data_IF_989451799361
#
_entry.id   IF_989451799361
#
_cell.length_a   1.000
_cell.length_b   1.000
_cell.length_c   1.000
_cell.angle_alpha   90.00
_cell.angle_beta   90.00
_cell.angle_gamma   90.00
#
_symmetry.space_group_name_H-M   'P 1'
#
loop_
_entity.id
_entity.type
_entity.pdbx_description
1 polymer ?
#
# COMPACT_ATOMS: atom_id res chain seq x y z
N UNK A 1 31.45 65.32 -15.92
CA UNK A 1 30.45 64.87 -17.21
C UNK A 1 29.82 63.95 -17.17
N UNK A 2 28.47 64.14 -17.09
CA UNK A 2 27.52 62.90 -17.22
C UNK A 2 27.02 62.78 -18.50
N UNK A 3 27.02 61.64 -19.06
CA UNK A 3 26.36 61.46 -20.36
C UNK A 3 24.94 61.11 -20.40
N UNK A 4 24.61 61.70 -21.77
CA UNK A 4 23.46 62.14 -21.41
C UNK A 4 22.33 60.74 -22.00
N UNK A 5 21.22 60.29 -21.11
CA UNK A 5 20.27 58.76 -21.17
C UNK A 5 20.12 58.80 -22.52
N UNK A 6 19.61 58.05 -23.32
CA UNK A 6 19.26 58.05 -24.89
C UNK A 6 17.85 58.29 -24.27
N UNK A 7 17.45 59.05 -25.12
CA UNK A 7 16.33 59.31 -25.65
C UNK A 7 14.78 58.05 -26.05
N UNK A 8 14.14 57.25 -25.95
CA UNK A 8 13.23 56.25 -26.50
C UNK A 8 12.84 57.26 -27.76
N UNK A 9 12.99 56.55 -29.02
CA UNK A 9 12.68 57.27 -30.49
C UNK A 9 10.99 56.92 -30.31
N UNK A 10 10.47 57.61 -30.53
CA UNK A 10 8.98 57.59 -30.47
C UNK A 10 8.40 57.10 -31.97
N UNK A 11 8.94 56.12 -32.73
CA UNK A 11 8.69 55.44 -33.51
C UNK A 11 8.64 53.49 -33.66
N UNK A 12 7.80 53.70 -33.30
CA UNK A 12 7.04 51.95 -32.82
C UNK A 12 7.00 51.36 -31.73
N UNK A 13 6.07 51.57 -31.13
CA UNK A 13 5.64 50.82 -29.75
C UNK A 13 6.05 49.30 -29.41
N UNK A 14 6.70 48.79 -28.92
CA UNK A 14 7.10 47.48 -29.23
C UNK A 14 5.71 46.62 -29.22
N UNK A 15 5.78 45.51 -29.00
CA UNK A 15 4.35 44.95 -28.59
C UNK A 15 3.85 44.52 -27.39
N UNK A 16 2.97 45.35 -27.31
CA UNK A 16 2.04 45.16 -26.05
C UNK A 16 1.94 43.83 -25.44
N UNK A 17 2.11 43.21 -26.38
CA UNK A 17 1.21 41.65 -25.98
C UNK A 17 2.29 40.81 -26.36
N UNK A 18 2.99 39.51 -25.16
CA UNK A 18 3.27 38.31 -25.61
C UNK A 18 2.69 37.33 -25.59
N UNK A 19 2.39 36.25 -26.52
CA UNK A 19 1.79 34.92 -26.70
C UNK A 19 2.72 33.81 -25.11
N UNK A 20 2.10 34.14 -24.06
CA UNK A 20 2.70 33.08 -23.32
C UNK A 20 2.11 31.57 -23.22
N UNK A 21 2.84 30.38 -22.93
CA UNK A 21 2.58 29.09 -22.99
C UNK A 21 1.65 28.99 -22.50
N UNK A 22 0.16 28.82 -22.35
CA UNK A 22 -0.37 27.95 -21.28
C UNK A 22 -0.03 26.73 -21.45
N UNK A 23 0.54 26.27 -20.26
CA UNK A 23 0.82 24.74 -19.60
C UNK A 23 -0.42 24.12 -19.39
N UNK A 24 -0.69 22.85 -20.13
CA UNK A 24 -1.84 22.20 -20.29
C UNK A 24 -1.71 21.58 -18.02
N UNK A 25 -2.94 22.35 -17.67
CA UNK A 25 -3.50 21.84 -16.65
C UNK A 25 -3.23 19.78 -15.95
N UNK A 26 -1.77 19.83 -15.16
CA UNK A 26 -2.21 17.89 -15.46
C UNK A 26 -2.37 18.30 -13.58
N UNK A 27 -3.23 17.60 -13.38
CA UNK A 27 -3.57 17.23 -12.35
C UNK A 27 -3.76 15.36 -11.32
N UNK A 28 -2.66 15.52 -10.15
CA UNK A 28 -2.90 14.26 -9.56
C UNK A 28 -4.73 14.18 -8.99
N UNK A 29 -4.90 12.65 -9.11
CA UNK A 29 -6.02 12.02 -8.41
C UNK A 29 -5.63 11.31 -7.73
N UNK A 30 -6.31 10.71 -6.85
CA UNK A 30 -6.56 9.71 -5.49
C UNK A 30 -7.79 9.16 -5.41
N UNK A 31 -7.62 7.77 -5.56
CA UNK A 31 -8.84 6.90 -4.75
C UNK A 31 -8.87 7.43 -2.87
N UNK A 32 -10.01 6.86 -2.20
CA UNK A 32 -10.10 6.21 -1.18
C UNK A 32 -8.74 5.33 -0.87
N UNK A 33 -8.02 5.05 -0.17
CA UNK A 33 -7.66 4.36 0.33
C UNK A 33 -8.40 2.83 0.69
N UNK A 34 -7.82 1.88 0.49
CA UNK A 34 -8.40 0.29 0.57
C UNK A 34 -8.19 0.09 1.96
N UNK A 35 -8.97 -1.20 2.56
CA UNK A 35 -9.00 -1.58 3.22
C UNK A 35 -7.68 -1.92 3.85
N UNK A 36 -6.86 -2.04 4.95
CA UNK A 36 -5.88 -2.68 5.35
C UNK A 36 -5.66 -4.36 5.20
N UNK A 37 -4.27 -4.73 4.38
CA UNK A 37 -3.69 -6.26 4.08
C UNK A 37 -3.82 -6.85 5.30
N UNK A 38 -4.40 -6.86 6.48
CA UNK A 38 -4.69 -7.49 7.38
C UNK A 38 -5.52 -7.14 8.30
N UNK A 39 -6.17 -7.72 9.35
CA UNK A 39 -7.44 -7.89 10.07
C UNK A 39 -6.42 -7.19 11.52
N UNK A 40 -5.68 -7.54 11.59
CA UNK A 40 -4.83 -7.19 12.92
C UNK A 40 -3.11 -7.11 12.82
N UNK A 41 -2.31 -6.47 13.80
CA UNK A 41 -1.06 -5.54 13.56
C UNK A 41 -1.05 -4.58 12.39
N UNK A 42 0.58 -5.25 12.01
CA UNK A 42 0.70 -4.20 11.07
C UNK A 42 0.57 -4.55 9.59
N UNK A 43 -0.28 -3.79 8.76
CA UNK A 43 -0.30 -3.95 7.78
C UNK A 43 0.05 -3.02 6.59
N UNK A 44 -0.80 -2.94 5.80
CA UNK A 44 -0.47 -1.99 4.20
C UNK A 44 -1.90 -1.61 3.67
N UNK A 45 -2.15 -0.45 3.50
CA UNK A 45 -3.39 0.13 2.59
C UNK A 45 -2.64 0.46 1.03
N UNK A 46 -3.45 0.18 0.49
CA UNK A 46 -3.49 1.53 -1.06
C UNK A 46 -4.23 2.15 -1.45
N UNK A 47 -3.74 2.89 -2.67
CA UNK A 47 -4.81 3.81 -3.81
C UNK A 47 -4.33 3.58 -4.63
N UNK A 48 -5.00 4.01 -5.81
CA UNK A 48 -5.05 4.10 -7.02
C UNK A 48 -4.06 5.76 -6.86
N UNK A 49 -3.52 6.41 -7.81
CA UNK A 49 -2.71 7.60 -7.98
C UNK A 49 -2.33 7.95 -9.67
N UNK A 50 -3.47 8.55 -9.99
CA UNK A 50 -3.49 8.69 -11.42
C UNK A 50 -3.34 10.30 -12.08
N UNK A 51 -2.53 10.60 -12.96
CA UNK A 51 -2.65 11.82 -13.66
C UNK A 51 -3.78 11.87 -14.90
N UNK A 52 -4.23 13.52 -14.32
CA UNK A 52 -5.30 13.66 -15.57
C UNK A 52 -5.13 14.99 -15.80
N UNK A 53 -5.47 15.27 -17.31
CA UNK A 53 -5.08 16.73 -18.48
C UNK A 53 -6.46 16.92 -18.42
N UNK A 54 -7.54 17.71 -17.74
CA UNK A 54 -8.80 17.06 -18.18
C UNK A 54 -9.78 15.80 -17.54
N UNK A 55 -10.39 15.18 -18.79
CA UNK A 55 -10.94 14.19 -18.50
C UNK A 55 -9.79 12.70 -18.75
N UNK A 56 -8.75 13.13 -19.54
CA UNK A 56 -7.83 12.47 -20.06
C UNK A 56 -6.52 11.44 -19.19
N UNK A 57 -6.24 10.39 -18.83
CA UNK A 57 -5.15 9.80 -18.36
C UNK A 57 -3.90 10.07 -19.14
N UNK A 58 -3.36 10.90 -18.35
CA UNK A 58 -1.51 11.14 -18.86
C UNK A 58 -0.75 10.52 -17.75
N UNK A 59 1.18 11.01 -18.24
CA UNK A 59 2.10 11.17 -17.61
C UNK A 59 2.14 12.41 -17.56
N UNK A 60 2.06 13.43 -17.41
CA UNK A 60 2.66 14.82 -17.34
C UNK A 60 2.72 15.30 -16.38
N UNK A 61 1.99 14.86 -14.90
CA UNK A 61 2.14 15.34 -13.93
C UNK A 61 3.61 15.24 -13.04
N UNK A 62 4.24 16.49 -12.31
CA UNK A 62 5.19 16.28 -11.50
C UNK A 62 5.38 14.96 -11.02
N UNK A 63 6.36 14.17 -10.89
CA UNK A 63 7.16 13.33 -9.89
C UNK A 63 7.18 13.79 -8.51
N UNK A 64 7.62 14.49 -8.87
CA UNK A 64 7.91 15.29 -7.23
C UNK A 64 6.63 15.73 -6.06
N UNK A 65 5.50 16.05 -6.83
CA UNK A 65 4.24 16.09 -6.06
C UNK A 65 3.35 14.54 -6.18
N UNK A 66 3.88 13.42 -7.04
CA UNK A 66 2.98 12.09 -6.61
C UNK A 66 2.77 11.53 -5.11
N UNK A 67 1.14 12.21 -5.29
CA UNK A 67 0.98 11.21 -4.26
C UNK A 67 1.07 9.49 -3.92
N UNK A 68 1.81 9.38 -2.40
CA UNK A 68 2.13 8.16 -2.19
C UNK A 68 0.62 7.03 -2.24
N UNK A 69 1.19 6.35 -2.69
CA UNK A 69 -0.08 5.22 -3.20
C UNK A 69 0.02 3.79 -2.27
N UNK A 70 1.12 3.63 -1.66
CA UNK A 70 0.58 2.42 -0.65
C UNK A 70 1.27 3.31 0.86
N UNK A 71 0.84 2.88 2.18
CA UNK A 71 1.22 3.40 3.20
C UNK A 71 0.89 2.37 4.41
N UNK A 72 1.51 2.30 5.48
CA UNK A 72 1.47 1.38 6.57
C UNK A 72 0.03 1.62 7.31
N UNK A 73 -0.38 0.22 7.96
CA UNK A 73 -1.44 0.70 8.67
C UNK A 73 -1.42 -0.07 9.90
N UNK A 74 -1.72 0.10 11.55
CA UNK A 74 -1.64 -0.42 12.04
C UNK A 74 -3.28 -1.07 12.92
N UNK A 75 -3.39 -1.50 13.12
CA UNK A 75 -4.84 -2.18 13.44
C UNK A 75 -4.32 -2.64 15.16
N UNK A 76 -5.25 -3.20 15.75
CA UNK A 76 -5.00 -3.99 17.09
C UNK A 76 -4.26 -5.13 17.29
N UNK A 77 -3.16 -5.63 18.06
CA UNK A 77 -2.54 -6.37 17.93
C UNK A 77 -3.10 -7.82 17.57
N UNK A 78 -2.51 -8.72 16.93
CA UNK A 78 -2.79 -9.96 16.65
C UNK A 78 -2.95 -10.92 17.70
N UNK A 79 -4.16 -11.71 17.71
CA UNK A 79 -4.36 -12.43 18.96
C UNK A 79 -3.09 -13.18 19.40
N UNK A 80 -2.69 -13.63 19.63
CA UNK A 80 -1.68 -14.14 20.34
C UNK A 80 -1.43 -15.71 21.16
N UNK A 81 -2.36 -15.75 21.78
CA UNK A 81 -3.36 -16.78 22.53
C UNK A 81 -3.83 -17.80 21.63
N UNK A 82 -3.31 -18.60 21.77
CA UNK A 82 -4.22 -20.33 21.19
C UNK A 82 -5.36 -20.11 21.77
N UNK A 83 -6.39 -20.35 20.99
CA UNK A 83 -8.02 -20.59 21.55
C UNK A 83 -8.17 -21.16 22.56
N UNK A 84 -8.39 -20.64 23.57
CA UNK A 84 -8.52 -21.32 24.84
C UNK A 84 -7.93 -22.83 25.06
N UNK A 85 -7.15 -22.71 26.24
CA UNK A 85 -6.19 -23.69 26.62
C UNK A 85 -6.68 -25.18 26.19
N UNK A 86 -8.63 -25.12 26.12
CA UNK A 86 -8.73 -26.87 25.80
C UNK A 86 -8.32 -27.06 24.18
N UNK A 87 -7.13 -27.14 23.69
CA UNK A 87 -6.69 -27.92 22.69
C UNK A 87 -7.22 -29.31 22.61
N UNK A 88 -8.55 -29.69 21.94
CA UNK A 88 -8.76 -30.84 21.79
C UNK A 88 -8.59 -31.65 20.47
N UNK A 89 -8.73 -32.50 20.12
CA UNK A 89 -8.39 -33.15 19.24
C UNK A 89 -9.77 -33.45 18.27
N UNK A 90 -9.97 -32.74 17.17
CA UNK A 90 -11.52 -33.38 16.65
C UNK A 90 -11.24 -34.84 15.53
N UNK A 91 -12.26 -35.13 15.31
CA UNK A 91 -12.20 -36.76 14.92
C UNK A 91 -13.08 -36.31 13.53
N UNK A 92 -11.91 -35.57 12.98
CA UNK A 92 -12.02 -35.28 11.09
C UNK A 92 -10.67 -36.32 10.41
N UNK A 93 -11.16 -36.72 9.11
CA UNK A 93 -10.48 -37.24 8.26
C UNK A 93 -9.05 -36.87 8.23
N UNK A 94 -8.88 -35.52 8.85
CA UNK A 94 -7.55 -34.93 8.82
C UNK A 94 -6.56 -35.44 10.10
N UNK A 95 -7.23 -35.41 11.10
CA UNK A 95 -6.54 -36.40 12.16
C UNK A 95 -6.55 -37.44 12.37
N UNK A 96 -6.85 -38.09 11.34
CA UNK A 96 -6.74 -39.46 11.68
C UNK A 96 -5.81 -39.64 10.02
N UNK A 97 -6.04 -39.03 9.60
CA UNK A 97 -4.47 -38.93 8.60
C UNK A 97 -3.10 -38.31 9.23
N UNK A 98 -3.55 -37.23 9.90
CA UNK A 98 -2.80 -36.71 10.46
C UNK A 98 -1.55 -37.80 11.46
N UNK A 99 -1.73 -38.75 11.75
CA UNK A 99 -1.25 -39.25 12.75
C UNK A 99 -0.85 -40.93 11.72
N UNK A 100 -1.50 -41.07 10.94
CA UNK A 100 -1.62 -42.73 10.26
C UNK A 100 0.00 -42.16 9.45
N UNK A 101 0.22 -41.12 8.85
CA UNK A 101 1.14 -41.11 7.96
C UNK A 101 2.17 -39.52 8.39
N UNK A 102 1.89 -39.03 10.01
CA UNK A 102 3.50 -38.48 10.51
C UNK A 102 3.18 -36.88 10.27
N UNK A 103 1.73 -36.47 9.66
CA UNK A 103 2.13 -34.88 9.47
C UNK A 103 1.51 -33.95 10.06
N UNK A 104 2.10 -33.84 11.36
CA UNK A 104 1.73 -33.41 12.66
C UNK A 104 2.98 -31.86 12.14
N UNK A 105 3.79 -31.86 11.23
CA UNK A 105 4.46 -31.03 11.23
C UNK A 105 3.62 -29.73 10.62
N UNK A 106 2.72 -30.08 9.88
CA UNK A 106 2.07 -28.91 8.84
C UNK A 106 0.69 -28.58 9.78
N UNK A 107 1.08 -27.23 9.94
CA UNK A 107 -0.45 -26.56 10.37
C UNK A 107 -1.36 -26.75 10.09
N UNK A 108 -2.17 -27.03 9.00
CA UNK A 108 -3.31 -27.54 8.54
C UNK A 108 -3.91 -28.70 9.38
N UNK A 109 -2.87 -29.78 9.89
CA UNK A 109 -2.97 -31.39 10.65
C UNK A 109 -2.97 -31.05 12.07
N UNK A 110 -1.79 -30.40 12.12
CA UNK A 110 -1.89 -29.63 13.72
C UNK A 110 -3.30 -28.99 14.58
N UNK A 111 -3.61 -28.32 13.75
CA UNK A 111 -4.97 -27.94 13.62
C UNK A 111 -6.12 -28.40 13.90
N UNK A 112 -6.42 -29.99 13.52
CA UNK A 112 -6.99 -30.55 13.41
C UNK A 112 -7.46 -31.69 14.58
N UNK A 113 -5.42 -32.00 15.07
CA UNK A 113 -5.54 -33.21 15.71
C UNK A 113 -4.42 -32.65 16.93
N UNK A 114 -4.67 -31.43 17.68
CA UNK A 114 -4.34 -30.28 18.27
C UNK A 114 -3.10 -31.72 19.65
N UNK A 115 -3.73 -32.10 19.95
CA UNK A 115 -3.33 -32.95 21.37
C UNK A 115 -2.26 -33.75 20.79
N UNK A 116 -2.68 -34.65 20.18
CA UNK A 116 -1.63 -35.94 19.06
C UNK A 116 -1.05 -35.91 18.77
N UNK A 117 -0.97 -34.34 18.23
CA UNK A 117 0.45 -33.81 17.84
C UNK A 117 1.21 -33.08 18.32
N UNK A 118 0.97 -32.42 19.74
CA UNK A 118 1.69 -31.86 20.44
C UNK A 118 2.66 -33.57 21.58
N UNK A 119 1.74 -34.31 21.57
CA UNK A 119 2.82 -35.50 22.45
C UNK A 119 3.41 -35.94 21.01
N UNK A 120 3.23 -35.88 19.74
CA UNK A 120 4.29 -36.75 18.98
C UNK A 120 5.16 -35.80 18.42
N UNK A 121 5.28 -33.96 19.16
CA UNK A 121 6.34 -33.13 18.42
C UNK A 121 7.23 -33.58 19.52
N UNK A 122 8.27 -34.11 19.74
CA UNK A 122 9.00 -33.98 20.94
C UNK A 122 9.82 -32.32 21.64
N UNK A 123 9.21 -32.27 22.72
CA UNK A 123 9.89 -30.50 23.32
C UNK A 123 11.38 -30.52 22.45
N UNK A 124 11.50 -30.03 21.47
CA UNK A 124 13.30 -29.32 20.99
C UNK A 124 13.86 -28.62 22.50
N UNK A 125 14.86 -29.46 23.00
CA UNK A 125 15.30 -28.60 24.06
C UNK A 125 16.71 -27.95 23.48
#
# INVERSE_FOLDING_TARGET
>A
MEDPIPACGGTERPEDENTCFERPCFKWYTTPWSECTKTCGVGVRMRDVKCYQGRELVRGCDPLTKPVAKQTCALQPCPTEPPDESCQDRPTTNCSLALKVNLCSHWYYSKACCHSCRVVRPSSS
#
